data_IF_863806562101
#
_entry.id   IF_863806562101
#
_cell.length_a   1.000
_cell.length_b   1.000
_cell.length_c   1.000
_cell.angle_alpha   90.00
_cell.angle_beta   90.00
_cell.angle_gamma   90.00
#
_symmetry.space_group_name_H-M   'P 1'
#
loop_
_entity.id
_entity.type
_entity.pdbx_description
1 polymer ?
#
# COMPACT_ATOMS: atom_id res chain seq x y z
N UNK A 1 -0.31 -23.15 -62.18
CA UNK A 1 -1.08 -23.47 -61.05
C UNK A 1 0.02 -24.50 -60.30
N UNK A 2 0.48 -24.79 -59.13
CA UNK A 2 1.72 -25.04 -58.17
C UNK A 2 0.28 -25.79 -57.05
N UNK A 3 0.52 -27.10 -57.13
CA UNK A 3 -0.10 -28.04 -56.15
C UNK A 3 0.89 -28.69 -55.54
N UNK A 4 0.96 -28.22 -54.02
CA UNK A 4 2.23 -28.94 -53.43
C UNK A 4 1.99 -29.97 -52.68
N UNK A 5 3.12 -30.80 -52.57
CA UNK A 5 3.60 -32.11 -52.47
C UNK A 5 3.43 -32.24 -50.80
N UNK A 6 1.91 -33.38 -50.63
CA UNK A 6 1.88 -33.48 -49.32
C UNK A 6 2.43 -35.25 -49.20
N UNK A 7 3.70 -35.48 -49.08
CA UNK A 7 3.92 -37.01 -48.31
C UNK A 7 4.31 -36.56 -46.95
N UNK A 8 3.48 -37.38 -46.27
CA UNK A 8 3.65 -38.07 -44.48
C UNK A 8 4.77 -38.37 -44.62
N UNK A 9 5.89 -38.02 -43.64
CA UNK A 9 6.81 -38.36 -42.45
C UNK A 9 6.07 -39.19 -41.32
N UNK A 10 6.31 -40.03 -40.67
CA UNK A 10 6.15 -40.21 -39.07
C UNK A 10 6.91 -39.81 -38.03
N UNK A 11 6.24 -39.35 -37.31
CA UNK A 11 6.64 -38.63 -35.88
C UNK A 11 8.02 -39.39 -35.33
N UNK A 12 9.42 -39.07 -35.33
CA UNK A 12 10.55 -39.27 -34.55
C UNK A 12 10.51 -39.03 -33.62
N UNK A 13 9.71 -39.30 -32.31
CA UNK A 13 10.26 -39.06 -30.74
C UNK A 13 11.62 -39.02 -30.85
N UNK A 14 12.71 -38.59 -30.86
CA UNK A 14 14.27 -38.37 -30.05
C UNK A 14 13.86 -37.59 -28.86
N UNK A 15 13.36 -37.93 -27.64
CA UNK A 15 13.55 -37.04 -26.72
C UNK A 15 15.51 -36.91 -26.10
N UNK A 16 15.48 -35.35 -26.80
CA UNK A 16 17.12 -35.05 -26.22
C UNK A 16 16.82 -34.82 -25.24
N UNK A 17 18.03 -35.00 -24.45
CA UNK A 17 18.41 -34.54 -23.05
C UNK A 17 18.45 -33.10 -22.87
N UNK A 18 17.47 -31.90 -22.84
CA UNK A 18 17.85 -30.69 -23.12
C UNK A 18 18.70 -30.86 -21.35
N UNK A 19 20.05 -30.71 -22.58
CA UNK A 19 21.63 -30.16 -21.44
C UNK A 19 20.98 -28.84 -21.04
N UNK A 20 20.72 -28.63 -20.04
CA UNK A 20 20.86 -27.42 -19.48
C UNK A 20 21.75 -26.73 -19.52
N UNK A 21 21.99 -25.28 -20.44
CA UNK A 21 22.40 -24.87 -20.80
C UNK A 21 22.30 -23.24 -19.15
N UNK A 22 22.91 -24.02 -18.30
CA UNK A 22 22.79 -22.27 -17.39
C UNK A 22 23.69 -20.93 -18.35
N UNK A 23 23.17 -20.78 -19.12
CA UNK A 23 22.94 -19.20 -19.43
C UNK A 23 23.80 -18.05 -18.53
N UNK A 24 24.54 -17.47 -19.21
CA UNK A 24 25.10 -15.91 -18.11
C UNK A 24 24.78 -16.11 -16.95
N UNK A 25 24.48 -15.94 -15.81
CA UNK A 25 23.70 -15.88 -14.91
C UNK A 25 23.97 -14.13 -14.62
N UNK A 26 23.44 -13.14 -15.52
CA UNK A 26 23.38 -11.69 -15.14
C UNK A 26 23.25 -11.30 -13.64
N UNK A 27 24.55 -11.35 -12.89
CA UNK A 27 24.00 -10.38 -11.70
C UNK A 27 24.29 -9.25 -11.87
N UNK A 28 23.04 -8.56 -12.34
CA UNK A 28 22.76 -6.85 -12.63
C UNK A 28 22.71 -6.59 -10.72
N UNK A 29 23.77 -5.12 -10.67
CA UNK A 29 23.64 -4.27 -9.42
C UNK A 29 22.61 -4.06 -9.63
N UNK A 30 21.69 -4.31 -8.68
CA UNK A 30 20.92 -3.21 -8.42
C UNK A 30 21.11 -2.21 -6.88
N UNK A 31 20.97 -1.26 -6.89
CA UNK A 31 21.50 -0.26 -5.73
C UNK A 31 20.17 -0.63 -4.21
N UNK A 32 18.92 -1.50 -4.68
CA UNK A 32 17.85 -1.01 -3.46
C UNK A 32 17.94 -2.70 -3.31
N UNK A 33 17.59 -2.64 -1.87
CA UNK A 33 16.96 -3.82 -1.54
C UNK A 33 15.36 -3.47 0.27
N UNK A 34 15.06 -4.67 -0.24
CA UNK A 34 13.41 -4.54 0.13
C UNK A 34 13.70 -5.21 1.55
N UNK A 35 13.89 -4.04 2.85
CA UNK A 35 13.77 -4.68 4.50
C UNK A 35 13.31 -5.34 5.20
N UNK A 36 11.55 -4.84 4.35
CA UNK A 36 10.77 -5.25 4.66
C UNK A 36 10.32 -3.91 6.37
N UNK A 37 9.77 -4.69 6.99
CA UNK A 37 8.87 -4.04 8.33
C UNK A 37 7.41 -2.56 8.03
N UNK A 38 6.93 -3.30 8.77
CA UNK A 38 5.10 -2.81 9.04
C UNK A 38 5.12 -1.68 10.01
N UNK A 39 4.52 -0.62 9.67
CA UNK A 39 4.35 0.47 10.33
C UNK A 39 2.72 0.98 10.63
N UNK A 40 2.37 1.47 11.56
CA UNK A 40 1.21 1.73 11.84
C UNK A 40 0.53 2.89 12.46
N UNK A 41 -0.04 3.92 12.84
CA UNK A 41 -0.51 5.20 13.04
C UNK A 41 -2.21 5.38 13.07
N UNK A 42 -2.06 5.46 14.23
CA UNK A 42 -3.54 5.79 14.53
C UNK A 42 -3.85 6.92 15.11
N UNK A 43 -4.22 8.48 14.74
CA UNK A 43 -4.59 9.55 15.39
C UNK A 43 -6.01 9.82 15.95
N UNK A 44 -5.53 9.80 17.60
CA UNK A 44 -6.77 10.42 18.36
C UNK A 44 -7.25 11.98 17.92
N UNK A 45 -8.00 12.22 19.14
CA UNK A 45 -8.40 13.54 18.93
C UNK A 45 -7.28 14.27 19.58
N UNK A 46 -6.63 14.31 20.61
CA UNK A 46 -5.52 14.77 21.29
C UNK A 46 -4.19 13.69 21.44
N UNK A 47 -3.85 12.99 20.75
CA UNK A 47 -2.94 11.74 20.98
C UNK A 47 -2.44 11.24 19.37
N UNK A 48 -1.70 10.74 19.20
CA UNK A 48 -1.27 9.78 18.05
C UNK A 48 -0.58 8.51 18.52
N UNK A 49 -0.98 7.14 18.09
CA UNK A 49 -0.17 6.11 18.55
C UNK A 49 0.15 5.88 17.33
N UNK A 50 1.75 5.41 17.27
CA UNK A 50 2.40 5.14 16.23
C UNK A 50 3.55 3.50 16.50
N UNK A 51 2.86 2.53 16.35
CA UNK A 51 3.72 1.22 16.27
C UNK A 51 4.43 0.97 14.91
N UNK A 52 5.68 -0.21 14.99
CA UNK A 52 6.53 -0.59 14.08
C UNK A 52 6.59 -2.08 14.65
N UNK A 53 6.83 -2.95 13.92
CA UNK A 53 7.82 -3.89 14.02
C UNK A 53 9.09 -3.98 14.27
N UNK A 54 9.62 -4.22 14.31
CA UNK A 54 11.53 -4.77 14.72
C UNK A 54 12.23 -5.40 14.00
N UNK A 55 11.98 -6.79 12.99
CA UNK A 55 12.39 -7.31 12.14
C UNK A 55 13.11 -6.66 10.86
N UNK A 56 14.03 -6.93 10.88
CA UNK A 56 14.36 -6.49 9.51
C UNK A 56 15.15 -7.73 8.84
N UNK A 57 14.79 -8.29 7.28
CA UNK A 57 14.88 -9.28 6.85
C UNK A 57 15.68 -8.43 5.32
N UNK A 58 16.47 -9.56 4.67
CA UNK A 58 16.94 -9.36 2.99
C UNK A 58 16.46 -11.00 2.34
N UNK A 59 15.70 -10.87 1.41
CA UNK A 59 14.87 -11.99 0.93
C UNK A 59 14.42 -13.22 1.81
N UNK A 60 15.27 -13.92 1.75
CA UNK A 60 14.61 -15.14 3.02
C UNK A 60 15.61 -15.20 4.17
N UNK A 61 16.28 -14.20 4.48
CA UNK A 61 17.43 -13.88 5.46
C UNK A 61 16.70 -13.04 6.48
N UNK A 62 16.93 -13.28 7.75
CA UNK A 62 16.85 -12.42 9.11
C UNK A 62 17.73 -11.62 9.53
N UNK A 63 18.15 -10.69 9.10
CA UNK A 63 19.31 -9.48 9.71
C UNK A 63 19.56 -9.16 11.08
N UNK A 64 18.36 -9.01 11.50
CA UNK A 64 18.39 -8.40 12.88
C UNK A 64 16.46 -8.29 13.31
N UNK A 65 16.18 -8.84 14.41
CA UNK A 65 15.16 -8.85 15.48
C UNK A 65 14.67 -7.25 16.03
N UNK A 66 15.70 -6.56 16.68
CA UNK A 66 15.79 -5.66 17.18
C UNK A 66 16.41 -4.76 16.33
N UNK A 67 15.51 -4.22 15.14
CA UNK A 67 15.69 -3.09 14.53
C UNK A 67 14.28 -1.71 14.68
N UNK A 68 14.41 -0.74 15.29
CA UNK A 68 13.05 0.32 15.32
C UNK A 68 13.28 0.70 14.31
N UNK A 69 11.86 0.88 13.54
CA UNK A 69 11.21 1.36 12.21
C UNK A 69 11.05 2.93 12.76
N UNK A 70 10.71 2.86 14.11
CA UNK A 70 10.43 3.91 14.54
C UNK A 70 11.41 5.34 15.10
N UNK A 71 11.62 6.51 14.74
CA UNK A 71 12.70 7.63 14.86
C UNK A 71 11.91 8.64 15.79
N UNK A 72 12.12 9.46 16.80
CA UNK A 72 12.02 10.42 16.98
C UNK A 72 12.76 11.37 16.42
N UNK A 73 11.77 12.52 15.80
CA UNK A 73 11.94 13.55 15.54
C UNK A 73 12.20 14.70 16.48
N UNK A 74 10.90 14.90 17.09
CA UNK A 74 10.76 16.41 17.90
C UNK A 74 10.18 16.11 19.00
N UNK A 75 9.89 16.37 20.03
CA UNK A 75 8.99 16.11 21.43
C UNK A 75 7.90 16.07 20.81
N UNK A 76 7.39 16.13 20.43
CA UNK A 76 5.93 16.11 19.64
C UNK A 76 5.30 15.15 18.43
N UNK A 77 6.72 14.62 17.77
CA UNK A 77 6.90 14.04 16.48
C UNK A 77 7.56 12.98 16.38
N UNK A 78 7.16 12.00 15.61
CA UNK A 78 7.94 10.28 15.28
C UNK A 78 7.54 10.41 13.71
N UNK A 79 8.84 10.00 13.10
CA UNK A 79 8.67 9.08 11.46
C UNK A 79 9.01 8.10 11.88
N UNK A 80 7.86 7.15 11.30
CA UNK A 80 7.88 6.00 11.09
C UNK A 80 7.68 5.19 9.87
N UNK A 81 8.97 5.04 8.91
CA UNK A 81 9.60 3.84 8.26
C UNK A 81 9.87 3.02 7.67
N UNK A 82 9.44 2.05 7.16
CA UNK A 82 9.93 0.72 6.50
C UNK A 82 10.26 0.61 4.76
N UNK A 83 10.46 0.15 4.27
CA UNK A 83 10.98 -0.43 2.96
C UNK A 83 12.69 -0.74 2.86
N UNK A 84 13.50 -0.16 1.91
CA UNK A 84 15.35 -0.25 1.89
C UNK A 84 15.54 0.64 3.59
N UNK A 85 16.75 -0.03 4.11
CA UNK A 85 16.93 0.33 5.06
C UNK A 85 18.47 1.57 5.39
N UNK A 86 18.69 1.30 4.07
CA UNK A 86 19.91 2.03 3.59
C UNK A 86 19.22 3.46 3.50
N UNK A 87 18.25 3.71 2.58
CA UNK A 87 17.47 5.27 1.82
C UNK A 87 17.01 5.65 3.65
N UNK A 88 16.57 4.64 4.42
CA UNK A 88 15.67 5.17 5.77
C UNK A 88 17.03 5.74 6.67
N UNK A 89 18.23 5.24 6.48
CA UNK A 89 18.96 6.13 7.32
C UNK A 89 19.83 7.58 7.01
N UNK A 90 19.36 7.48 5.97
CA UNK A 90 20.20 8.62 5.11
C UNK A 90 19.18 9.71 5.56
N UNK A 91 17.61 9.54 5.28
CA UNK A 91 16.69 9.96 5.04
C UNK A 91 16.64 10.72 6.69
N UNK A 92 17.00 10.11 7.62
CA UNK A 92 16.44 10.31 9.06
C UNK A 92 17.98 11.30 9.76
N UNK A 93 19.50 11.37 8.90
CA UNK A 93 20.39 12.15 9.08
C UNK A 93 19.66 13.27 8.18
N UNK A 94 19.36 13.48 7.58
CA UNK A 94 19.26 14.73 6.42
C UNK A 94 17.72 15.29 7.21
N UNK A 95 16.71 14.99 7.85
CA UNK A 95 15.87 15.42 8.28
C UNK A 95 16.45 15.57 10.18
N UNK A 96 17.27 15.28 10.68
CA UNK A 96 17.92 15.93 11.73
C UNK A 96 18.22 16.86 11.92
N UNK A 97 19.16 17.16 10.42
CA UNK A 97 20.06 18.39 9.82
C UNK A 97 19.54 19.34 9.63
N UNK A 98 18.34 19.20 9.08
CA UNK A 98 17.06 19.92 8.51
C UNK A 98 16.27 20.56 9.84
N UNK A 99 16.37 19.64 10.66
CA UNK A 99 15.59 20.68 12.07
C UNK A 99 16.65 21.48 12.77
N UNK A 100 17.82 20.95 12.94
CA UNK A 100 18.53 22.07 13.36
C UNK A 100 18.83 23.00 12.54
N UNK A 101 18.83 23.21 11.31
CA UNK A 101 18.67 24.23 9.91
C UNK A 101 17.81 25.24 10.81
N UNK A 102 16.16 24.67 10.49
CA UNK A 102 15.00 25.51 10.94
C UNK A 102 15.19 25.87 12.11
N UNK A 103 15.80 25.50 13.16
CA UNK A 103 15.75 25.81 14.67
C UNK A 103 16.61 27.55 14.71
N UNK A 104 17.82 26.86 13.97
CA UNK A 104 18.97 28.02 13.83
C UNK A 104 18.16 29.44 13.22
N UNK A 105 17.04 28.96 11.86
CA UNK A 105 16.81 30.32 11.27
C UNK A 105 15.18 31.08 12.25
N UNK A 106 14.76 30.28 12.62
CA UNK A 106 13.18 30.57 12.77
C UNK A 106 13.26 30.97 14.15
N UNK A 107 14.58 30.51 15.55
CA UNK A 107 13.98 30.59 16.67
C UNK A 107 13.03 29.29 17.75
N UNK A 108 12.77 28.48 16.45
CA UNK A 108 11.69 27.33 17.45
C UNK A 108 11.80 26.44 16.73
N UNK A 109 11.88 25.34 17.49
CA UNK A 109 11.96 23.88 16.93
C UNK A 109 10.43 23.67 15.43
N UNK A 110 11.08 23.09 14.86
CA UNK A 110 9.62 22.60 13.64
C UNK A 110 8.28 21.87 14.35
N UNK A 111 7.47 22.71 14.32
CA UNK A 111 5.79 21.80 14.59
C UNK A 111 5.36 20.84 13.50
N UNK A 112 4.34 19.73 13.45
CA UNK A 112 4.06 19.21 12.69
C UNK A 112 2.70 19.94 12.22
N UNK A 113 2.31 19.93 11.08
CA UNK A 113 1.04 21.25 10.72
C UNK A 113 -0.03 20.09 10.85
N UNK A 114 -1.05 20.23 12.25
CA UNK A 114 -2.12 19.72 12.23
C UNK A 114 -3.37 19.19 11.04
N UNK A 115 -3.52 17.95 10.94
CA UNK A 115 -4.29 17.77 10.00
C UNK A 115 -5.54 18.40 10.27
N UNK A 116 -6.34 18.94 9.24
CA UNK A 116 -7.78 19.63 9.36
C UNK A 116 -8.92 18.62 10.45
N UNK A 117 -9.62 19.04 10.83
CA UNK A 117 -10.71 18.16 11.39
C UNK A 117 -11.29 17.40 10.21
N UNK A 118 -12.01 16.21 10.47
CA UNK A 118 -12.88 15.67 9.58
C UNK A 118 -14.07 16.32 9.26
N UNK A 119 -14.82 16.75 7.92
CA UNK A 119 -16.51 17.38 8.66
C UNK A 119 -17.26 16.73 9.09
N UNK A 120 -17.84 17.27 9.99
CA UNK A 120 -18.91 16.53 10.90
C UNK A 120 -19.86 15.80 10.23
N UNK A 121 -20.41 14.28 10.15
CA UNK A 121 -21.16 13.77 9.59
C UNK A 121 -22.14 14.49 9.18
N UNK A 122 -22.64 14.35 7.82
CA UNK A 122 -24.24 14.64 7.24
C UNK A 122 -25.01 14.45 7.91
N UNK A 123 -26.10 15.42 8.09
CA UNK A 123 -27.49 15.10 8.52
C UNK A 123 -28.43 13.97 7.81
N UNK A 124 -28.45 13.03 8.55
CA UNK A 124 -29.54 11.63 7.87
C UNK A 124 -30.59 12.23 7.14
N UNK A 125 -30.85 11.68 6.14
CA UNK A 125 -31.87 12.25 5.26
C UNK A 125 -33.20 12.32 5.78
N UNK A 126 -34.15 13.35 5.32
CA UNK A 126 -35.22 13.47 5.90
C UNK A 126 -35.75 12.59 5.71
N UNK A 127 -36.97 11.70 6.77
CA UNK A 127 -37.45 10.37 6.67
C UNK A 127 -38.65 10.87 5.43
N UNK A 128 -38.53 9.72 4.45
CA UNK A 128 -39.82 10.15 3.36
C UNK A 128 -41.00 10.19 3.53
N UNK A 129 -41.40 11.26 3.61
CA UNK A 129 -43.18 10.75 4.12
C UNK A 129 -44.39 9.47 3.49
N UNK A 130 -44.93 9.07 4.15
CA UNK A 130 -45.79 8.33 4.22
C UNK A 130 -45.65 7.94 2.83
N UNK A 131 -46.05 6.93 2.23
CA UNK A 131 -46.75 6.06 1.45
C UNK A 131 -47.64 6.49 0.91
N UNK A 132 -48.69 7.48 0.11
CA UNK A 132 -49.59 7.52 -0.11
C UNK A 132 -50.49 6.34 -0.28
N UNK A 133 -51.57 5.99 0.46
CA UNK A 133 -52.12 4.86 0.50
C UNK A 133 -52.57 4.17 -1.07
N UNK A 134 -52.57 2.88 -1.76
CA UNK A 134 -52.74 2.44 -3.14
C UNK A 134 -54.43 2.84 -3.81
N UNK A 135 -54.46 3.22 -4.57
CA UNK A 135 -55.85 3.40 -4.97
C UNK A 135 -57.20 2.26 -4.76
N UNK A 136 -58.33 2.81 -4.94
CA UNK A 136 -58.97 1.93 -4.37
C UNK A 136 -59.29 1.34 -5.68
N UNK A 137 -59.62 -0.63 -5.52
CA UNK A 137 -59.41 -1.18 -6.33
C UNK A 137 -61.26 -1.05 -7.21
N UNK A 138 -60.85 -1.27 -8.68
CA UNK A 138 -62.22 -0.60 -9.58
C UNK A 138 -63.36 -1.72 -9.36
N UNK A 139 -64.38 -1.41 -9.36
CA UNK A 139 -66.00 -1.83 -8.86
C UNK A 139 -65.67 -2.97 -9.87
N UNK A 140 -66.35 -4.13 -9.68
CA UNK A 140 -66.65 -5.23 -10.11
C UNK A 140 -67.80 -5.38 -11.43
N UNK A 141 -67.37 -5.73 -12.57
CA UNK A 141 -68.15 -5.78 -13.46
C UNK A 141 -69.53 -6.09 -13.10
N UNK A 142 -70.55 -5.01 -13.27
CA UNK A 142 -71.92 -5.42 -13.77
C UNK A 142 -72.52 -6.64 -14.24
N UNK A 143 -73.31 -7.34 -13.69
CA UNK A 143 -73.81 -8.81 -14.82
C UNK A 143 -74.42 -8.22 -15.72
N UNK A 144 -74.27 -9.10 -16.92
CA UNK A 144 -74.92 -9.18 -18.14
C UNK A 144 -76.67 -8.97 -17.58
N UNK A 145 -77.65 -8.20 -18.95
CA UNK A 145 -79.05 -8.03 -18.77
C UNK A 145 -79.62 -9.99 -19.06
#
# INVERSE_FOLDING_TARGET
SKASMSCTEPLRLSAAPKAGVRGPHERRFNPYDHNGGTVLAVAGTNFAIVAGDTRMSSGFNILSRNQSKLLQLTATTVLATGGFRGDVSTLQKLLKAKLVEYEHKHGEPMKVARAPSPPPPSPPPPSLPPLSPPPPSPPPPLPPP
#
